data_IF_613896717377
#
_entry.id   IF_613896717377
#
_cell.length_a   1.000
_cell.length_b   1.000
_cell.length_c   1.000
_cell.angle_alpha   90.00
_cell.angle_beta   90.00
_cell.angle_gamma   90.00
#
_symmetry.space_group_name_H-M   'P 1'
#
loop_
_entity.id
_entity.type
_entity.pdbx_description
1 polymer ?
#
# COMPACT_ATOMS: atom_id res chain seq x y z
N UNK A 1 -4.91 -6.35 -15.72
CA UNK A 1 -3.52 -6.59 -14.89
C UNK A 1 -2.47 -6.25 -15.84
N UNK A 2 -1.33 -6.19 -15.22
CA UNK A 2 -0.40 -5.30 -15.82
C UNK A 2 1.00 -6.03 -16.27
N UNK A 3 1.10 -7.19 -15.73
CA UNK A 3 2.34 -7.75 -16.00
C UNK A 3 2.19 -8.82 -17.89
N UNK A 4 3.58 -8.24 -17.83
CA UNK A 4 4.07 -9.21 -19.42
C UNK A 4 4.63 -10.58 -19.11
N UNK A 5 4.38 -11.12 -20.35
CA UNK A 5 4.45 -12.81 -20.01
C UNK A 5 6.22 -13.07 -19.60
N UNK A 6 6.99 -11.93 -20.12
CA UNK A 6 8.80 -11.89 -19.47
C UNK A 6 8.48 -11.79 -17.82
N UNK A 7 7.43 -10.85 -17.56
CA UNK A 7 7.84 -10.63 -15.66
C UNK A 7 7.02 -11.89 -15.24
N UNK A 8 6.07 -12.40 -15.91
CA UNK A 8 5.26 -13.23 -15.71
C UNK A 8 6.36 -14.80 -15.37
N UNK A 9 7.54 -14.73 -16.34
CA UNK A 9 8.30 -16.03 -15.87
C UNK A 9 9.32 -15.68 -15.11
N UNK A 10 9.79 -14.68 -14.81
CA UNK A 10 10.56 -13.85 -13.87
C UNK A 10 9.71 -14.46 -12.70
N UNK A 11 8.87 -13.99 -12.46
CA UNK A 11 8.35 -14.40 -10.83
C UNK A 11 7.78 -15.71 -10.54
N UNK A 12 7.22 -16.27 -11.85
CA UNK A 12 7.23 -17.84 -11.58
C UNK A 12 8.68 -18.63 -11.27
N UNK A 13 9.69 -18.45 -12.02
CA UNK A 13 10.92 -19.39 -12.17
C UNK A 13 12.20 -18.79 -10.44
N UNK A 14 11.65 -17.71 -10.03
CA UNK A 14 12.34 -17.26 -8.78
C UNK A 14 11.22 -17.42 -7.56
N UNK A 15 9.62 -17.65 -8.17
CA UNK A 15 8.79 -17.98 -6.99
C UNK A 15 9.55 -19.90 -6.74
N UNK A 16 9.42 -20.50 -8.08
CA UNK A 16 9.96 -21.68 -8.16
C UNK A 16 10.54 -22.32 -7.18
N UNK A 17 11.69 -21.88 -7.98
CA UNK A 17 13.21 -22.17 -7.06
C UNK A 17 13.57 -21.56 -5.49
N UNK A 18 12.27 -20.97 -5.18
CA UNK A 18 12.01 -20.16 -3.46
C UNK A 18 11.27 -21.38 -2.89
N UNK A 19 10.25 -21.41 -3.33
CA UNK A 19 9.30 -22.85 -2.24
C UNK A 19 9.73 -24.17 -2.82
N UNK A 20 10.86 -24.29 -3.93
CA UNK A 20 11.59 -25.67 -3.69
C UNK A 20 11.94 -26.84 -2.66
N UNK A 21 11.99 -25.68 -1.18
CA UNK A 21 11.99 -25.79 0.34
C UNK A 21 11.15 -24.88 1.06
N UNK A 22 9.98 -25.15 0.73
CA UNK A 22 8.94 -25.29 1.44
C UNK A 22 9.48 -24.68 3.39
N UNK A 23 9.41 -25.44 3.33
CA UNK A 23 9.29 -26.17 5.21
C UNK A 23 10.39 -25.11 5.72
N UNK A 24 12.31 -25.29 5.13
CA UNK A 24 13.13 -24.51 5.25
C UNK A 24 12.75 -22.75 5.16
N UNK A 25 12.48 -22.30 4.05
CA UNK A 25 12.15 -21.09 3.40
C UNK A 25 10.89 -20.47 4.44
N UNK A 26 9.66 -21.34 4.16
CA UNK A 26 8.75 -20.74 5.30
C UNK A 26 9.17 -20.58 6.53
N UNK A 27 9.57 -21.61 7.02
CA UNK A 27 10.23 -20.73 8.64
C UNK A 27 10.67 -20.05 8.97
N UNK A 28 11.85 -19.60 7.64
CA UNK A 28 12.95 -18.26 7.63
C UNK A 28 11.84 -17.11 7.66
N UNK A 29 11.26 -17.66 6.72
CA UNK A 29 9.99 -16.20 6.68
C UNK A 29 9.25 -15.63 7.74
N UNK A 30 8.72 -16.54 8.29
CA UNK A 30 7.69 -16.14 9.49
C UNK A 30 8.88 -15.66 11.08
N UNK A 31 10.09 -16.29 10.87
CA UNK A 31 11.04 -15.90 11.85
C UNK A 31 11.66 -14.65 11.50
N UNK A 32 11.77 -14.00 10.12
CA UNK A 32 11.67 -12.98 9.63
C UNK A 32 10.69 -11.69 10.03
N UNK A 33 9.71 -12.25 10.23
CA UNK A 33 8.33 -11.66 9.60
C UNK A 33 8.14 -10.88 11.02
N UNK A 34 8.09 -12.06 11.95
CA UNK A 34 7.88 -11.68 13.49
C UNK A 34 9.21 -10.68 14.17
N UNK A 35 10.38 -11.14 13.72
CA UNK A 35 11.46 -10.26 14.31
C UNK A 35 11.44 -8.64 13.70
N UNK A 36 10.97 -8.48 12.33
CA UNK A 36 10.80 -7.48 12.22
C UNK A 36 9.48 -6.73 13.10
N UNK A 37 8.37 -7.39 13.03
CA UNK A 37 7.12 -6.90 13.58
C UNK A 37 6.60 -8.14 14.14
N UNK A 38 7.27 -7.69 15.46
CA UNK A 38 6.78 -8.50 16.83
C UNK A 38 5.38 -8.82 16.71
N UNK A 39 5.01 -7.27 16.95
CA UNK A 39 3.41 -7.74 17.22
C UNK A 39 2.27 -8.29 16.51
N UNK A 40 2.78 -8.81 15.57
CA UNK A 40 2.23 -9.41 14.34
C UNK A 40 1.92 -11.42 15.04
N UNK A 41 3.10 -11.79 15.61
CA UNK A 41 3.01 -13.31 16.31
C UNK A 41 1.37 -13.27 17.11
N UNK A 42 0.92 -12.42 17.80
CA UNK A 42 -0.34 -12.34 18.67
C UNK A 42 -1.07 -12.99 17.86
N UNK A 43 -1.21 -12.61 16.37
CA UNK A 43 -2.72 -12.89 15.57
C UNK A 43 -2.57 -14.14 15.28
N UNK A 44 -1.12 -15.12 15.74
CA UNK A 44 -1.27 -16.64 15.29
C UNK A 44 -1.49 -17.32 16.20
N UNK A 45 -2.73 -17.48 17.12
CA UNK A 45 -2.51 -18.09 18.03
C UNK A 45 -2.01 -19.61 18.97
N UNK A 46 -1.69 -20.17 17.59
CA UNK A 46 -1.46 -21.41 17.46
C UNK A 46 -0.01 -21.82 16.49
N UNK A 47 1.25 -21.02 17.01
CA UNK A 47 2.18 -20.62 16.88
C UNK A 47 2.37 -20.32 18.20
N UNK A 48 4.11 -21.14 18.26
CA UNK A 48 5.15 -21.12 19.41
C UNK A 48 5.54 -19.73 19.93
N UNK A 49 5.80 -19.51 21.11
CA UNK A 49 6.83 -18.09 21.15
C UNK A 49 7.62 -18.19 20.18
N UNK A 50 8.30 -17.18 20.35
CA UNK A 50 9.47 -16.04 19.02
C UNK A 50 10.97 -17.50 19.13
N UNK A 51 11.11 -17.87 20.13
CA UNK A 51 12.27 -18.36 20.02
C UNK A 51 12.21 -19.93 19.50
N UNK A 52 10.62 -20.47 19.45
CA UNK A 52 10.51 -21.80 19.56
C UNK A 52 10.05 -22.08 17.83
N UNK A 53 9.53 -20.49 17.16
CA UNK A 53 9.15 -20.58 15.81
C UNK A 53 9.95 -21.62 15.22
N UNK A 54 11.25 -22.05 15.14
CA UNK A 54 12.47 -21.98 13.39
C UNK A 54 12.46 -23.85 13.67
N UNK A 55 11.60 -23.65 12.29
CA UNK A 55 11.02 -25.29 12.28
C UNK A 55 10.10 -25.97 13.05
N UNK A 56 8.82 -24.87 13.61
CA UNK A 56 8.14 -25.74 14.47
C UNK A 56 6.82 -25.81 13.13
N UNK A 57 6.23 -27.18 13.59
CA UNK A 57 5.00 -27.77 12.68
C UNK A 57 3.89 -27.38 12.33
N UNK A 58 3.49 -25.86 13.12
CA UNK A 58 2.68 -25.34 13.10
C UNK A 58 3.10 -24.14 12.14
N UNK A 59 3.72 -23.70 12.52
CA UNK A 59 4.55 -22.08 11.35
C UNK A 59 5.09 -23.27 9.97
N UNK A 60 5.53 -23.98 9.97
CA UNK A 60 5.84 -24.51 9.03
C UNK A 60 4.20 -25.17 7.82
N UNK A 61 3.51 -25.61 8.55
CA UNK A 61 2.34 -25.67 7.74
C UNK A 61 1.14 -24.44 7.71
N UNK A 62 1.38 -23.54 8.20
CA UNK A 62 1.52 -21.93 7.44
C UNK A 62 1.74 -21.59 6.28
N UNK A 63 3.17 -21.80 6.41
CA UNK A 63 4.01 -21.28 5.00
C UNK A 63 3.53 -21.67 3.81
N UNK A 64 3.30 -23.63 4.28
CA UNK A 64 2.76 -24.22 3.43
C UNK A 64 1.57 -23.34 2.40
N UNK A 65 0.42 -23.41 3.24
CA UNK A 65 -1.04 -22.91 2.85
C UNK A 65 -0.60 -21.33 2.11
N UNK A 66 0.46 -20.00 2.74
CA UNK A 66 0.10 -18.93 2.32
C UNK A 66 1.23 -19.15 0.81
N UNK A 67 1.69 -20.10 0.95
CA UNK A 67 2.97 -20.59 -0.19
C UNK A 67 2.22 -21.02 -1.13
N UNK A 68 0.91 -21.84 -1.52
CA UNK A 68 0.47 -22.78 -2.08
C UNK A 68 -0.48 -21.50 -2.46
N UNK A 69 -1.65 -20.35 -1.74
CA UNK A 69 -1.98 -19.51 -2.24
C UNK A 69 -1.36 -18.42 -3.28
N UNK A 70 -0.34 -18.28 -3.23
CA UNK A 70 0.56 -17.35 -3.68
C UNK A 70 0.88 -17.93 -5.24
N UNK A 71 1.42 -19.58 -5.35
CA UNK A 71 1.55 -19.95 -6.38
C UNK A 71 0.22 -20.02 -6.51
N UNK A 72 -0.79 -20.37 -6.25
CA UNK A 72 -2.19 -20.26 -7.40
C UNK A 72 -2.27 -18.85 -7.81
N UNK A 73 -2.47 -17.80 -6.80
CA UNK A 73 -2.41 -16.09 -7.60
C UNK A 73 -1.46 -16.21 -9.20
N UNK A 74 -0.20 -16.72 -9.14
CA UNK A 74 1.16 -16.46 -9.69
C UNK A 74 0.32 -17.56 -11.27
N UNK A 75 -0.32 -18.76 -11.21
CA UNK A 75 -0.76 -19.47 -11.89
C UNK A 75 -2.60 -18.35 -12.74
N UNK A 76 -3.06 -18.10 -12.14
CA UNK A 76 -3.98 -17.66 -12.35
C UNK A 76 -4.37 -15.81 -12.99
N UNK A 77 -3.17 -15.53 -12.57
CA UNK A 77 -2.83 -13.37 -12.88
C UNK A 77 -3.42 -13.28 -14.23
N UNK A 78 -2.88 -14.08 -15.27
CA UNK A 78 -2.92 -13.78 -16.60
C UNK A 78 -4.17 -14.85 -17.31
N UNK A 79 -4.15 -16.26 -16.45
CA UNK A 79 -4.63 -17.21 -17.14
C UNK A 79 -6.14 -17.33 -16.95
N UNK A 80 -6.68 -16.66 -15.85
CA UNK A 80 -7.99 -16.89 -15.29
C UNK A 80 -8.41 -15.40 -14.06
N UNK A 81 -8.04 -14.28 -15.08
CA UNK A 81 -8.01 -13.32 -14.07
C UNK A 81 -9.31 -13.14 -13.58
N UNK A 82 -10.41 -13.81 -13.47
CA UNK A 82 -11.61 -13.85 -12.72
C UNK A 82 -11.10 -14.71 -11.77
N UNK A 83 -10.82 -16.03 -11.74
CA UNK A 83 -10.35 -16.72 -10.34
C UNK A 83 -9.54 -16.17 -9.21
N UNK A 84 -8.31 -15.45 -10.17
CA UNK A 84 -7.47 -14.45 -9.43
C UNK A 84 -7.86 -13.48 -8.55
N UNK A 85 -8.74 -12.79 -9.50
CA UNK A 85 -9.79 -11.74 -8.20
C UNK A 85 -10.82 -12.19 -7.32
N UNK A 86 -11.59 -13.33 -7.92
CA UNK A 86 -12.58 -14.03 -6.26
C UNK A 86 -11.39 -14.63 -5.38
N UNK A 87 -10.37 -15.37 -5.78
CA UNK A 87 -9.36 -15.40 -4.35
C UNK A 87 -9.23 -14.79 -3.28
N UNK A 88 -8.78 -13.16 -4.43
CA UNK A 88 -8.33 -12.27 -3.25
C UNK A 88 -9.65 -11.65 -2.70
N UNK A 89 -10.19 -11.46 -3.34
CA UNK A 89 -11.44 -10.91 -2.60
C UNK A 89 -11.95 -11.77 -1.07
N UNK A 90 -12.08 -13.39 -1.29
CA UNK A 90 -12.34 -14.40 -0.20
C UNK A 90 -10.86 -13.92 1.00
N UNK A 91 -9.87 -13.61 0.84
CA UNK A 91 -8.93 -13.59 1.24
C UNK A 91 -9.06 -12.33 1.92
N UNK A 92 -9.22 -11.06 1.34
CA UNK A 92 -9.75 -10.20 1.57
C UNK A 92 -10.40 -10.40 3.14
N UNK A 93 -12.02 -10.55 2.67
CA UNK A 93 -12.84 -11.28 3.73
C UNK A 93 -12.58 -11.79 5.16
N UNK A 94 -11.74 -12.91 4.70
CA UNK A 94 -11.03 -13.44 5.80
C UNK A 94 -10.03 -12.76 6.41
N UNK A 95 -9.20 -12.26 5.78
CA UNK A 95 -8.36 -11.24 6.35
C UNK A 95 -9.21 -9.57 7.33
N UNK A 96 -9.94 -9.25 6.79
CA UNK A 96 -10.58 -8.15 7.55
C UNK A 96 -11.37 -9.04 9.09
N UNK A 97 -11.66 -9.96 9.11
CA UNK A 97 -12.05 -10.59 10.33
C UNK A 97 -11.29 -10.37 11.60
N UNK A 98 -9.85 -10.84 10.85
CA UNK A 98 -8.81 -11.41 11.86
C UNK A 98 -8.17 -9.70 11.51
N UNK A 99 -8.65 -8.75 12.08
CA UNK A 99 -8.25 -7.59 12.08
C UNK A 99 -7.12 -6.89 11.28
N UNK A 100 -6.68 -7.38 10.40
CA UNK A 100 -5.60 -7.64 9.66
C UNK A 100 -5.32 -6.34 8.37
N UNK A 101 -4.61 -5.53 8.65
CA UNK A 101 -4.90 -4.15 7.84
C UNK A 101 -3.93 -4.26 6.73
N UNK A 102 -4.27 -3.02 5.41
CA UNK A 102 -3.53 -2.82 4.59
C UNK A 102 -1.95 -2.48 4.84
N UNK A 103 -1.57 -2.03 6.47
CA UNK A 103 0.24 -1.79 6.46
C UNK A 103 0.36 -2.91 6.92
N UNK A 104 0.31 -4.09 7.29
CA UNK A 104 -0.19 -5.54 7.48
C UNK A 104 0.67 -6.36 6.12
N UNK A 105 -0.13 -5.99 5.04
CA UNK A 105 0.23 -6.46 3.35
C UNK A 105 1.37 -6.09 3.20
N UNK A 106 1.90 -4.51 3.35
CA UNK A 106 2.76 -4.49 2.72
C UNK A 106 4.42 -4.58 3.94
N UNK A 107 4.22 -4.84 5.43
CA UNK A 107 4.83 -5.14 5.80
C UNK A 107 5.35 -6.75 5.33
N UNK A 108 4.57 -7.63 4.84
CA UNK A 108 4.74 -9.05 4.85
C UNK A 108 5.49 -8.74 3.43
N UNK A 109 4.98 -8.00 2.33
CA UNK A 109 5.35 -7.49 0.70
C UNK A 109 7.33 -7.23 1.29
N UNK A 110 7.49 -6.75 2.23
CA UNK A 110 8.82 -6.24 2.31
C UNK A 110 9.84 -7.62 3.02
N UNK A 111 8.96 -8.09 3.88
CA UNK A 111 9.52 -9.47 4.12
C UNK A 111 9.65 -10.38 3.39
N UNK A 112 9.21 -10.65 2.50
CA UNK A 112 8.85 -11.63 1.41
C UNK A 112 10.20 -11.38 0.71
N UNK A 113 10.12 -9.78 -0.11
CA UNK A 113 11.33 -9.66 -1.10
C UNK A 113 12.44 -9.93 -0.21
N UNK A 114 13.12 -9.25 0.58
CA UNK A 114 14.36 -9.44 1.49
C UNK A 114 14.46 -11.13 1.79
N UNK A 115 13.28 -12.03 1.38
CA UNK A 115 13.36 -13.79 1.87
C UNK A 115 14.12 -14.06 0.74
N UNK A 116 13.27 -13.63 -0.07
CA UNK A 116 13.91 -14.04 -1.87
C UNK A 116 15.05 -13.40 -2.47
N UNK A 117 15.38 -12.63 -1.87
CA UNK A 117 16.81 -11.47 -2.04
C UNK A 117 17.85 -12.40 -1.11
N UNK A 118 17.49 -12.69 -0.22
CA UNK A 118 18.74 -13.18 0.76
C UNK A 118 19.03 -14.98 0.27
N UNK A 119 17.94 -15.47 0.09
CA UNK A 119 18.06 -16.93 -0.37
C UNK A 119 18.21 -16.96 -1.98
N UNK A 120 18.17 -16.14 -2.77
CA UNK A 120 18.95 -16.75 -4.20
C UNK A 120 19.52 -15.77 -4.63
N UNK A 121 20.27 -14.83 -3.90
CA UNK A 121 20.88 -14.01 -3.91
C UNK A 121 20.52 -12.61 -4.91
N UNK A 122 21.24 -11.22 -4.80
CA UNK A 122 21.61 -10.39 -5.31
C UNK A 122 21.19 -10.38 -6.72
N UNK A 123 22.56 -11.43 -7.14
CA UNK A 123 22.53 -11.95 -9.02
C UNK A 123 21.24 -12.57 -9.53
N UNK A 124 20.65 -13.17 -8.87
CA UNK A 124 19.16 -13.87 -9.24
C UNK A 124 17.51 -13.46 -9.09
N UNK A 125 17.82 -12.46 -8.25
CA UNK A 125 17.08 -10.83 -7.33
C UNK A 125 17.37 -9.75 -8.36
N UNK A 126 17.59 -9.55 -9.36
CA UNK A 126 18.13 -8.94 -9.85
C UNK A 126 17.05 -7.40 -10.33
N UNK A 127 17.06 -6.04 -10.35
CA UNK A 127 16.49 -5.31 -10.86
C UNK A 127 15.17 -5.42 -11.29
N UNK A 128 15.08 -6.30 -12.83
CA UNK A 128 14.23 -6.72 -13.44
C UNK A 128 13.12 -7.54 -12.57
N UNK A 129 13.81 -8.51 -11.97
CA UNK A 129 13.05 -9.69 -10.88
C UNK A 129 12.40 -9.10 -10.23
N UNK A 130 13.14 -7.81 -9.25
CA UNK A 130 12.26 -6.98 -8.48
C UNK A 130 11.16 -6.01 -9.14
N UNK A 131 11.40 -5.95 -9.92
CA UNK A 131 9.60 -5.04 -10.47
C UNK A 131 9.24 -5.84 -10.86
N UNK A 132 9.20 -6.85 -11.26
CA UNK A 132 8.20 -7.98 -11.71
C UNK A 132 7.43 -8.54 -10.49
N UNK A 133 8.25 -8.88 -9.29
CA UNK A 133 7.57 -9.05 -8.27
C UNK A 133 6.74 -7.73 -7.94
N UNK A 134 7.31 -6.45 -7.78
CA UNK A 134 6.31 -5.36 -7.32
C UNK A 134 5.28 -5.10 -8.01
N UNK A 135 5.00 -5.61 -9.29
CA UNK A 135 3.99 -5.30 -10.32
C UNK A 135 3.06 -6.45 -9.83
N UNK A 136 3.51 -7.72 -9.63
CA UNK A 136 3.20 -9.17 -9.32
C UNK A 136 2.05 -8.72 -7.56
N UNK A 137 2.62 -7.98 -6.82
CA UNK A 137 2.60 -7.86 -5.11
C UNK A 137 1.79 -6.40 -5.50
N UNK A 138 1.58 -5.25 -6.31
CA UNK A 138 0.60 -4.60 -6.15
C UNK A 138 -0.44 -4.73 -6.88
N UNK A 139 -0.75 -6.18 -7.95
CA UNK A 139 -2.14 -6.24 -8.41
C UNK A 139 -2.56 -7.58 -7.18
N UNK A 140 -2.04 -8.01 -6.71
CA UNK A 140 -2.43 -8.37 -5.16
C UNK A 140 -3.48 -7.36 -4.32
N UNK A 141 -2.33 -6.44 -4.02
CA UNK A 141 -2.69 -5.26 -3.01
C UNK A 141 -3.95 -4.68 -3.54
N UNK A 142 -3.88 -4.18 -4.74
CA UNK A 142 -5.00 -3.47 -5.56
C UNK A 142 -6.60 -4.01 -5.49
N UNK A 143 -6.50 -5.80 -5.20
CA UNK A 143 -8.00 -5.98 -4.88
C UNK A 143 -7.87 -6.76 -3.50
N UNK A 144 -6.65 -6.78 -2.71
CA UNK A 144 -7.00 -7.14 -1.40
C UNK A 144 -7.47 -5.76 -0.47
N UNK A 145 -7.22 -4.63 -1.15
CA UNK A 145 -6.96 -3.47 0.22
C UNK A 145 -8.36 -3.18 0.07
N UNK A 146 -9.27 -2.38 -1.13
CA UNK A 146 -10.82 -2.36 -0.93
C UNK A 146 -11.30 -3.25 -0.11
N UNK A 147 -11.13 -4.43 -0.09
CA UNK A 147 -11.64 -5.69 0.84
C UNK A 147 -11.95 -5.31 2.09
N UNK A 148 -10.01 -5.29 2.57
CA UNK A 148 -9.88 -4.67 4.10
C UNK A 148 -10.75 -3.57 4.57
N UNK A 149 -10.43 -2.72 3.86
CA UNK A 149 -11.01 -1.19 3.86
C UNK A 149 -12.74 -1.32 4.01
N UNK A 150 -13.08 -2.13 3.59
CA UNK A 150 -14.96 -2.52 3.68
C UNK A 150 -15.44 -2.71 4.99
N UNK A 151 -15.30 -2.09 5.82
CA UNK A 151 -15.67 -1.80 7.46
C UNK A 151 -14.95 -1.97 8.38
N UNK A 152 -13.88 -0.99 8.57
CA UNK A 152 -12.70 -0.60 9.38
C UNK A 152 -14.07 0.64 9.95
N UNK A 153 -14.72 0.43 10.72
CA UNK A 153 -15.36 1.51 11.41
C UNK A 153 -14.80 2.36 11.55
N UNK A 154 -13.76 2.63 11.69
CA UNK A 154 -12.76 3.84 12.11
C UNK A 154 -12.27 4.61 10.71
N UNK A 155 -12.22 3.23 9.36
CA UNK A 155 -11.82 4.49 8.16
C UNK A 155 -13.16 4.93 7.29
N UNK A 156 -14.26 4.27 7.41
CA UNK A 156 -15.71 4.66 7.24
C UNK A 156 -16.12 6.08 7.17
N UNK A 157 -16.06 6.50 8.51
CA UNK A 157 -16.72 7.80 8.25
C UNK A 157 -16.41 9.14 7.36
N UNK A 158 -15.31 8.99 6.97
CA UNK A 158 -14.92 9.94 5.27
C UNK A 158 -15.40 8.89 4.45
N UNK A 159 -15.59 8.25 3.79
CA UNK A 159 -16.28 8.09 2.64
C UNK A 159 -17.81 7.28 2.92
N UNK A 160 -18.19 7.58 3.88
CA UNK A 160 -19.59 7.87 4.07
C UNK A 160 -20.16 9.04 3.62
N UNK A 161 -19.88 10.30 3.43
CA UNK A 161 -19.90 11.56 3.09
C UNK A 161 -19.46 11.11 1.72
N UNK A 162 -19.32 10.48 1.09
CA UNK A 162 -18.90 10.08 -0.31
C UNK A 162 -19.89 9.60 -0.96
N UNK A 163 -20.55 8.52 -0.08
CA UNK A 163 -21.77 7.48 -0.07
C UNK A 163 -21.62 6.34 -1.08
N UNK A 164 -19.99 5.99 -1.15
CA UNK A 164 -19.46 5.11 -2.12
C UNK A 164 -20.01 4.08 -1.87
N UNK A 165 -20.97 3.09 -3.09
CA UNK A 165 -21.09 1.56 -3.02
C UNK A 165 -19.78 1.16 -4.17
N UNK A 166 -19.39 -0.19 -3.03
CA UNK A 166 -19.14 -0.54 -4.40
C UNK A 166 -17.62 -0.22 -4.80
N UNK A 167 -17.05 0.95 -4.06
CA UNK A 167 -15.56 1.07 -4.86
C UNK A 167 -15.23 1.53 -6.57
N UNK A 168 -16.39 1.59 -6.82
CA UNK A 168 -16.73 2.62 -8.39
C UNK A 168 -16.05 3.93 -8.14
N UNK A 169 -14.60 4.15 -8.81
CA UNK A 169 -14.06 5.40 -8.26
C UNK A 169 -14.37 6.36 -9.61
N UNK A 170 -14.98 6.33 -10.78
CA UNK A 170 -15.58 6.85 -11.88
C UNK A 170 -16.70 7.34 -11.46
N UNK A 171 -17.88 6.38 -11.05
CA UNK A 171 -18.81 7.13 -10.26
C UNK A 171 -18.94 8.24 -9.65
N UNK A 172 -17.75 8.57 -8.85
CA UNK A 172 -17.29 9.55 -7.92
C UNK A 172 -17.45 10.69 -8.31
N UNK A 173 -16.92 10.76 -9.98
CA UNK A 173 -16.46 11.86 -10.88
C UNK A 173 -18.28 13.06 -10.67
N UNK A 174 -17.95 14.07 -10.45
CA UNK A 174 -18.91 15.36 -10.11
C UNK A 174 -20.02 14.48 -9.82
N UNK A 175 -20.13 13.74 -8.08
CA UNK A 175 -20.93 13.97 -7.05
C UNK A 175 -20.88 15.06 -6.35
N UNK A 176 -22.10 15.63 -5.78
CA UNK A 176 -22.03 16.63 -5.18
C UNK A 176 -20.67 16.96 -3.68
N UNK A 177 -20.96 15.00 -3.23
CA UNK A 177 -19.64 15.55 -1.87
C UNK A 177 -18.31 15.24 -2.44
N UNK A 178 -17.95 14.77 -3.77
CA UNK A 178 -16.71 14.84 -3.96
C UNK A 178 -16.18 16.23 -4.34
N UNK A 179 -17.55 16.91 -5.20
CA UNK A 179 -16.91 18.28 -5.75
C UNK A 179 -17.32 19.08 -4.54
N UNK A 180 -17.62 18.76 -3.32
CA UNK A 180 -17.77 19.89 -2.22
C UNK A 180 -16.34 19.79 -1.48
N UNK A 181 -16.30 18.26 -1.32
CA UNK A 181 -14.37 17.76 -0.97
C UNK A 181 -13.37 18.40 -1.68
N UNK A 182 -13.79 18.09 -3.18
CA UNK A 182 -13.01 19.11 -4.17
C UNK A 182 -12.57 20.66 -3.90
N UNK A 183 -14.05 20.82 -3.41
CA UNK A 183 -13.47 23.05 -3.53
C UNK A 183 -13.42 23.13 -2.39
N UNK A 184 -13.35 22.11 -0.88
CA UNK A 184 -12.23 22.30 0.09
C UNK A 184 -11.05 22.18 0.30
N UNK A 185 -10.78 21.05 -0.32
CA UNK A 185 -9.25 20.92 -0.76
C UNK A 185 -8.88 22.36 -1.57
N UNK A 186 -9.19 22.74 -2.47
CA UNK A 186 -8.83 23.73 -3.39
C UNK A 186 -8.70 25.25 -3.09
N UNK A 187 -9.71 25.50 -2.19
CA UNK A 187 -9.89 26.58 -1.44
C UNK A 187 -8.75 26.56 -0.39
N UNK A 188 -8.47 25.60 0.57
CA UNK A 188 -7.34 25.82 1.28
C UNK A 188 -5.88 25.59 0.36
N UNK A 189 -6.03 25.14 -0.69
CA UNK A 189 -4.23 25.08 -1.34
C UNK A 189 -4.54 26.61 -1.62
N UNK A 190 -5.90 27.18 -2.39
CA UNK A 190 -5.26 28.16 -2.23
C UNK A 190 -4.98 29.82 -1.53
N UNK A 191 -5.69 29.95 -0.31
CA UNK A 191 -5.33 30.00 0.35
C UNK A 191 -3.82 29.93 0.89
N UNK A 192 -3.27 28.79 1.11
CA UNK A 192 -2.15 28.74 1.07
C UNK A 192 -1.15 28.96 -0.06
N UNK A 193 -1.33 29.28 -0.66
CA UNK A 193 -0.73 29.48 -2.09
C UNK A 193 -0.28 31.37 -2.21
N UNK A 194 -1.71 32.15 -1.71
CA UNK A 194 -1.41 33.27 -1.43
C UNK A 194 -1.20 34.09 -0.48
N UNK A 195 -1.07 33.21 0.54
CA UNK A 195 -0.49 33.31 1.85
C UNK A 195 1.43 33.37 1.54
N UNK A 196 1.67 33.14 0.75
CA UNK A 196 3.19 32.96 0.29
C UNK A 196 3.61 34.20 0.95
N UNK A 197 5.03 33.87 1.70
CA UNK A 197 5.24 35.18 2.33
C UNK A 197 5.20 35.93 3.60
N UNK A 198 3.75 35.05 4.32
CA UNK A 198 2.82 35.63 5.42
C UNK A 198 2.97 34.29 6.05
N UNK A 199 3.69 33.63 6.13
CA UNK A 199 3.21 31.81 6.68
C UNK A 199 2.67 31.69 8.50
N UNK A 200 2.83 32.82 9.10
CA UNK A 200 2.35 32.69 10.34
C UNK A 200 0.82 32.40 10.70
N UNK A 201 -0.29 32.67 9.75
CA UNK A 201 -1.34 32.62 10.04
C UNK A 201 -1.60 30.77 9.79
N UNK A 202 -0.89 30.39 8.80
CA UNK A 202 -1.57 28.91 8.36
C UNK A 202 -0.70 28.37 8.69
N UNK A 203 0.35 28.34 9.57
CA UNK A 203 0.92 27.44 10.45
C UNK A 203 0.03 26.34 11.34
N UNK A 204 -0.73 27.50 12.34
CA UNK A 204 -1.60 26.80 12.82
C UNK A 204 -3.13 26.36 12.36
N UNK A 205 -3.25 26.30 11.34
CA UNK A 205 -4.33 25.89 10.51
C UNK A 205 -3.87 24.18 9.90
N UNK A 206 -2.33 24.65 9.45
CA UNK A 206 -1.65 23.30 9.08
C UNK A 206 -2.08 22.02 10.00
N UNK A 207 -1.46 22.80 11.49
CA UNK A 207 -1.26 21.86 13.01
C UNK A 207 -2.79 21.11 12.97
N UNK A 208 -4.08 22.18 13.28
CA UNK A 208 -5.22 21.38 13.22
C UNK A 208 -5.38 20.39 12.25
N UNK A 209 -5.07 20.73 11.51
CA UNK A 209 -5.60 20.29 10.16
C UNK A 209 -4.67 18.26 9.93
N UNK A 210 -3.68 18.25 10.43
CA UNK A 210 -2.85 17.27 11.01
C UNK A 210 -3.49 16.60 11.86
N UNK A 211 -4.00 17.38 13.26
CA UNK A 211 -4.36 16.54 14.02
C UNK A 211 -5.83 15.89 13.76
N UNK A 212 -6.81 16.87 12.87
CA UNK A 212 -7.82 16.03 12.34
C UNK A 212 -7.67 14.71 11.60
N UNK A 213 -6.86 15.25 10.50
CA UNK A 213 -6.15 13.99 9.59
C UNK A 213 -5.80 12.40 10.50
N UNK A 214 -4.98 12.93 11.36
CA UNK A 214 -4.82 11.46 12.38
C UNK A 214 -5.94 11.02 13.15
N UNK A 215 -7.10 11.61 13.20
CA UNK A 215 -8.26 10.98 13.84
C UNK A 215 -8.68 10.51 12.58
N UNK A 216 -8.35 10.90 11.49
CA UNK A 216 -9.09 10.44 10.19
C UNK A 216 -8.25 8.93 9.85
N UNK A 217 -7.35 8.82 10.48
CA UNK A 217 -6.31 7.62 10.07
C UNK A 217 -5.39 7.86 9.23
N UNK A 218 -4.98 9.09 8.28
CA UNK A 218 -4.47 9.26 7.83
C UNK A 218 -3.13 9.45 7.73
N UNK A 219 -2.08 8.74 7.46
CA UNK A 219 -0.78 8.63 7.17
C UNK A 219 -0.04 9.64 6.61
N UNK A 220 1.50 9.77 6.95
CA UNK A 220 2.44 10.46 6.29
C UNK A 220 2.51 10.42 4.88
N UNK A 221 2.22 8.85 4.44
CA UNK A 221 2.64 8.38 2.89
C UNK A 221 1.12 8.79 2.41
N UNK A 222 -0.03 8.91 2.73
CA UNK A 222 -0.66 9.07 2.21
C UNK A 222 -1.37 10.29 1.94
N UNK A 223 -0.45 11.44 2.39
CA UNK A 223 -0.36 12.68 2.37
C UNK A 223 0.45 13.05 1.15
N UNK A 224 1.61 12.45 1.90
CA UNK A 224 2.77 12.49 0.45
C UNK A 224 2.36 11.70 -1.39
N UNK A 225 1.64 10.56 -1.00
CA UNK A 225 1.22 10.83 -2.49
C UNK A 225 -0.19 11.78 -3.05
N UNK A 226 -1.13 11.90 -2.11
CA UNK A 226 -2.05 13.14 -2.62
C UNK A 226 -1.37 14.50 -3.05
N UNK A 227 0.22 15.07 -2.24
CA UNK A 227 0.88 15.98 -3.36
C UNK A 227 1.73 15.73 -4.31
N UNK A 228 1.98 14.24 -4.24
CA UNK A 228 2.31 13.70 -5.73
C UNK A 228 1.46 13.77 -7.13
N UNK A 229 0.22 13.27 -6.67
CA UNK A 229 -0.76 13.28 -7.91
C UNK A 229 -1.23 14.96 -7.91
N UNK A 230 -1.30 16.03 -7.14
CA UNK A 230 -1.66 17.27 -7.39
C UNK A 230 -0.79 17.77 -8.31
N UNK A 231 1.00 17.58 -7.70
CA UNK A 231 1.66 17.74 -9.04
C UNK A 231 2.46 17.32 -9.89
N UNK A 232 1.62 16.03 -10.21
CA UNK A 232 1.80 15.57 -11.29
C UNK A 232 0.23 16.32 -12.61
N UNK A 233 -0.73 16.57 -11.78
CA UNK A 233 -1.76 17.29 -12.40
C UNK A 233 -1.74 18.74 -13.17
N UNK A 234 -0.56 18.92 -11.73
CA UNK A 234 -0.68 20.67 -12.12
C UNK A 234 0.40 20.48 -13.73
N UNK A 235 1.25 19.97 -13.80
CA UNK A 235 2.14 19.65 -14.97
C UNK A 235 1.32 19.27 -15.90
N UNK A 236 0.80 17.83 -16.14
CA UNK A 236 -0.16 18.05 -16.97
C UNK A 236 -1.72 19.15 -17.47
N UNK A 237 -1.50 19.99 -16.66
CA UNK A 237 -2.74 20.88 -17.18
C UNK A 237 -2.57 21.51 -17.50
N UNK A 238 -1.09 22.16 -16.90
CA UNK A 238 -0.40 23.80 -17.03
C UNK A 238 -0.04 23.98 -18.58
N UNK A 239 1.01 22.23 -18.58
CA UNK A 239 1.92 21.94 -20.01
C UNK A 239 3.29 22.49 -19.45
N UNK A 240 4.43 22.60 -20.63
CA UNK A 240 5.76 22.90 -20.08
C UNK A 240 6.33 24.11 -20.34
N UNK A 241 5.17 24.99 -21.06
CA UNK A 241 5.05 26.10 -20.94
C UNK A 241 4.95 27.43 -20.33
N UNK A 242 4.16 26.92 -19.10
CA UNK A 242 3.69 27.26 -18.04
C UNK A 242 4.45 26.75 -16.28
N UNK A 243 4.36 25.21 -16.55
CA UNK A 243 5.09 24.32 -15.78
C UNK A 243 6.38 24.12 -15.45
N UNK A 244 7.18 24.87 -15.93
CA UNK A 244 8.69 24.68 -16.21
C UNK A 244 9.49 24.15 -15.19
N UNK A 245 10.48 23.58 -15.59
CA UNK A 245 11.27 22.84 -14.19
C UNK A 245 11.79 23.91 -13.06
N UNK A 246 11.58 24.65 -12.98
CA UNK A 246 11.85 26.11 -12.63
C UNK A 246 10.19 25.66 -11.54
N UNK A 247 9.21 26.16 -11.66
CA UNK A 247 8.18 26.44 -11.33
C UNK A 247 8.14 24.84 -10.85
N UNK A 248 8.08 23.50 -11.00
CA UNK A 248 7.99 22.53 -10.09
C UNK A 248 9.04 22.58 -9.03
N UNK A 249 10.12 22.49 -8.98
CA UNK A 249 11.07 22.82 -7.98
C UNK A 249 10.33 23.72 -7.11
N UNK A 250 9.98 25.06 -7.35
CA UNK A 250 9.19 25.72 -6.23
C UNK A 250 7.87 25.42 -6.08
N UNK A 251 6.56 24.51 -6.71
CA UNK A 251 6.05 23.68 -6.10
C UNK A 251 6.34 22.62 -5.32
N UNK A 252 7.31 22.22 -5.50
CA UNK A 252 7.97 20.63 -4.52
C UNK A 252 8.34 21.22 -3.62
N UNK A 253 8.80 22.10 -3.36
CA UNK A 253 9.63 22.98 -2.20
C UNK A 253 8.46 23.62 -1.13
N UNK A 254 7.53 24.35 -1.94
CA UNK A 254 6.15 24.41 -1.35
C UNK A 254 5.60 23.45 -0.38
N UNK A 255 5.05 22.29 -1.46
CA UNK A 255 4.45 20.93 -0.75
C UNK A 255 5.22 20.57 0.33
N UNK A 256 6.83 20.70 0.31
CA UNK A 256 7.62 19.78 1.10
C UNK A 256 7.97 20.61 2.54
N UNK A 257 7.37 21.75 2.36
CA UNK A 257 7.37 22.80 4.06
C UNK A 257 5.83 22.39 4.42
N UNK A 258 4.57 22.42 3.64
CA UNK A 258 3.53 21.91 3.92
C UNK A 258 3.67 21.09 5.09
N UNK A 259 4.31 19.76 4.31
CA UNK A 259 4.50 18.04 4.90
C UNK A 259 5.25 18.12 6.29
N UNK A 260 6.42 18.89 6.45
CA UNK A 260 7.22 19.20 7.82
C UNK A 260 6.63 20.01 8.70
N UNK A 261 5.06 20.97 8.58
CA UNK A 261 4.79 21.43 9.89
C UNK A 261 3.34 20.48 10.37
N UNK A 262 2.78 19.30 8.62
CA UNK A 262 1.71 18.46 9.09
C UNK A 262 2.22 17.22 9.66
N UNK A 263 3.40 16.83 9.58
CA UNK A 263 4.29 15.57 9.72
C UNK A 263 4.22 15.18 11.40
N UNK A 264 4.20 16.58 12.38
CA UNK A 264 4.90 16.36 13.96
C UNK A 264 3.27 15.96 14.07
N UNK A 265 1.99 16.14 13.74
CA UNK A 265 0.46 16.28 14.65
C UNK A 265 0.19 14.66 13.69
N UNK A 266 0.73 14.55 12.71
CA UNK A 266 -0.15 13.05 12.04
C UNK A 266 0.52 11.74 13.29
#
# INVERSE_FOLDING_TARGET
>A
MGLSGAEKALVKSTWDAYVADTPGNGSDFFVRLFSENPSFLALFKSFPPSDELPGHKEVVKQAVIDFQFISKLLDNVDENPGAFEEALQKLAVTHKKRNITADMFERFRVTLFGALTDKLGAGVMTGEVVQAWTKFYAAIVAVVTPGLLTENPTYIPYFKVFKIQNGDLQALRGTPEMLKQTELNFNFFGKLVNGIGNDEPFKGDLVKLSVRHKAYRITLDMFNTLGGVILAELADKLGSDLYTSEANAAWLKFYTNIVKIVEPGL
#
